data_IF_306603131822
#
_entry.id   IF_306603131822
#
_cell.length_a   1.000
_cell.length_b   1.000
_cell.length_c   1.000
_cell.angle_alpha   90.00
_cell.angle_beta   90.00
_cell.angle_gamma   90.00
#
_symmetry.space_group_name_H-M   'P 1'
#
loop_
_entity.id
_entity.type
_entity.pdbx_description
1 polymer ?
#
# COMPACT_ATOMS: atom_id res chain seq x y z
N UNK A 1 -19.62 -11.29 20.60
CA UNK A 1 -19.41 -12.53 19.95
C UNK A 1 -20.27 -13.54 20.09
N UNK A 2 -21.14 -14.11 19.17
CA UNK A 2 -22.29 -14.71 19.49
C UNK A 2 -21.93 -16.14 19.52
N UNK A 3 -20.57 -16.88 19.28
CA UNK A 3 -19.91 -18.07 19.01
C UNK A 3 -19.52 -18.61 20.18
N UNK A 4 -19.83 -17.67 21.75
CA UNK A 4 -19.14 -18.07 22.86
C UNK A 4 -20.04 -18.12 24.20
N UNK A 5 -21.90 -18.18 23.94
CA UNK A 5 -22.63 -18.83 24.49
C UNK A 5 -22.92 -17.69 25.51
N UNK A 6 -22.69 -16.39 25.80
CA UNK A 6 -23.35 -14.83 26.43
C UNK A 6 -24.18 -14.66 25.73
N UNK A 7 -25.55 -14.54 25.56
CA UNK A 7 -26.56 -13.80 24.83
C UNK A 7 -26.55 -12.65 25.05
N UNK A 8 -25.30 -11.38 24.39
CA UNK A 8 -25.55 -10.29 24.44
C UNK A 8 -26.59 -9.75 23.84
N UNK A 9 -27.54 -9.35 24.18
CA UNK A 9 -28.77 -8.57 23.47
C UNK A 9 -28.32 -7.88 22.68
N UNK A 10 -29.13 -7.67 21.48
CA UNK A 10 -28.74 -7.16 19.83
C UNK A 10 -28.59 -5.77 20.46
N UNK A 11 -27.89 -4.87 20.16
CA UNK A 11 -28.16 -3.13 20.35
C UNK A 11 -29.39 -2.66 19.13
N UNK A 12 -29.86 -1.77 19.64
CA UNK A 12 -31.01 -0.66 18.59
C UNK A 12 -30.01 -0.48 17.35
N UNK A 13 -31.30 -0.70 16.32
CA UNK A 13 -30.57 -0.10 15.19
C UNK A 13 -29.65 1.09 14.98
N UNK A 14 -29.92 1.89 15.64
CA UNK A 14 -28.81 3.43 15.31
C UNK A 14 -27.87 3.14 15.98
N UNK A 15 -27.56 2.43 16.86
CA UNK A 15 -26.13 2.13 17.89
C UNK A 15 -25.37 0.84 17.34
N UNK A 16 -25.80 0.24 16.02
CA UNK A 16 -25.45 -0.72 15.52
C UNK A 16 -24.84 -0.10 13.79
N UNK A 17 -25.59 1.05 13.48
CA UNK A 17 -25.39 1.72 12.49
C UNK A 17 -23.70 2.80 13.09
N UNK A 18 -24.10 3.41 13.96
CA UNK A 18 -23.07 4.06 14.63
C UNK A 18 -21.52 3.30 14.76
N UNK A 19 -21.99 2.09 15.17
CA UNK A 19 -20.58 1.37 15.85
C UNK A 19 -20.26 0.49 14.13
N UNK A 20 -21.02 0.43 13.18
CA UNK A 20 -20.36 0.50 12.27
C UNK A 20 -19.58 1.26 11.18
N UNK A 21 -20.10 2.41 11.61
CA UNK A 21 -19.19 3.60 11.26
C UNK A 21 -18.04 3.87 11.49
N UNK A 22 -18.46 3.87 13.10
CA UNK A 22 -17.31 3.53 13.46
C UNK A 22 -15.93 2.74 13.31
N UNK A 23 -16.41 1.54 12.95
CA UNK A 23 -15.40 0.39 12.57
C UNK A 23 -14.72 1.09 11.23
N UNK A 24 -15.56 1.15 10.26
CA UNK A 24 -15.36 1.39 9.01
C UNK A 24 -14.13 3.16 9.33
N UNK A 25 -14.62 3.88 9.84
CA UNK A 25 -13.43 4.76 10.03
C UNK A 25 -12.14 4.55 10.45
N UNK A 26 -12.19 3.76 11.44
CA UNK A 26 -10.83 3.22 12.24
C UNK A 26 -10.14 2.16 11.36
N UNK A 27 -10.91 1.49 10.51
CA UNK A 27 -10.30 0.71 9.28
C UNK A 27 -9.91 1.24 8.14
N UNK A 28 -10.33 2.28 7.74
CA UNK A 28 -9.92 3.44 6.88
C UNK A 28 -8.26 4.11 6.87
N UNK A 29 -8.27 4.09 8.52
CA UNK A 29 -6.85 4.59 9.18
C UNK A 29 -6.09 3.75 8.79
N UNK A 30 -4.79 4.57 8.20
CA UNK A 30 -3.52 4.06 7.57
C UNK A 30 -3.28 3.42 8.84
N UNK A 31 -3.03 2.61 8.93
CA UNK A 31 -2.21 2.02 10.57
C UNK A 31 -0.53 2.32 10.07
N UNK A 32 0.30 2.47 9.49
CA UNK A 32 1.41 3.23 9.17
C UNK A 32 1.61 4.44 8.87
N UNK A 33 2.52 4.83 9.95
CA UNK A 33 2.28 6.37 10.42
C UNK A 33 3.88 6.81 10.58
N UNK A 34 4.10 8.03 9.69
CA UNK A 34 5.82 8.72 9.56
C UNK A 34 6.28 8.28 11.69
N UNK A 35 7.53 8.36 11.33
CA UNK A 35 8.18 8.52 12.47
C UNK A 35 9.74 9.15 11.99
N UNK A 36 10.21 9.44 13.10
CA UNK A 36 11.52 10.17 12.87
C UNK A 36 12.48 8.41 13.33
N UNK A 37 13.44 8.20 12.42
CA UNK A 37 14.40 7.60 12.70
C UNK A 37 16.01 7.93 14.26
N UNK A 38 15.87 8.17 15.10
CA UNK A 38 16.36 8.63 15.83
C UNK A 38 17.41 7.66 16.31
N UNK A 39 17.32 6.10 15.77
CA UNK A 39 18.30 4.85 16.51
C UNK A 39 19.69 4.71 16.02
N UNK A 40 20.21 5.96 15.59
CA UNK A 40 21.52 5.77 14.55
C UNK A 40 22.31 4.90 13.78
N UNK A 41 20.77 3.68 13.22
CA UNK A 41 20.86 3.13 12.19
C UNK A 41 19.92 3.24 11.35
N UNK A 42 20.56 3.98 9.53
CA UNK A 42 20.42 4.26 8.40
C UNK A 42 18.77 3.36 8.32
N UNK A 43 19.43 1.89 7.83
CA UNK A 43 18.91 1.03 7.58
C UNK A 43 17.61 -0.33 8.30
N UNK A 44 17.14 0.63 9.61
CA UNK A 44 16.59 -0.29 10.76
C UNK A 44 14.94 -0.91 9.82
N UNK A 45 15.59 -2.40 10.31
CA UNK A 45 14.15 -3.08 9.53
C UNK A 45 12.95 -3.22 10.51
N UNK A 46 12.42 -2.23 11.71
CA UNK A 46 11.11 -2.30 12.29
C UNK A 46 10.51 -0.80 11.95
N UNK A 47 11.72 0.41 11.16
CA UNK A 47 10.99 1.62 10.65
C UNK A 47 11.22 1.34 9.22
N UNK A 48 11.04 0.03 8.57
CA UNK A 48 10.83 -0.27 6.90
C UNK A 48 12.10 0.39 6.63
N UNK A 49 12.94 -0.29 7.15
CA UNK A 49 14.48 0.46 5.81
C UNK A 49 14.55 1.98 5.79
N UNK A 50 15.13 1.90 4.24
CA UNK A 50 15.07 3.11 3.88
C UNK A 50 14.13 3.68 3.18
N UNK A 51 13.78 5.43 3.43
CA UNK A 51 12.86 5.57 2.24
C UNK A 51 13.55 5.56 0.69
N UNK A 52 12.53 5.74 -0.01
CA UNK A 52 12.91 6.01 -1.16
C UNK A 52 13.22 7.39 -1.78
N UNK A 53 14.16 7.07 -2.62
CA UNK A 53 14.33 9.10 -3.19
C UNK A 53 13.16 9.77 -4.29
N UNK A 54 12.86 10.76 -3.76
CA UNK A 54 11.52 11.69 -4.04
C UNK A 54 11.31 11.61 -5.59
N UNK A 55 12.41 11.73 -6.39
CA UNK A 55 11.99 10.87 -7.71
C UNK A 55 11.23 9.49 -7.84
N UNK A 56 12.24 8.65 -7.38
CA UNK A 56 11.06 7.49 -6.81
C UNK A 56 9.70 7.17 -6.77
N UNK A 57 9.41 8.03 -5.66
CA UNK A 57 8.21 7.99 -5.00
C UNK A 57 7.21 8.54 -6.09
N UNK A 58 7.87 9.78 -6.52
CA UNK A 58 7.09 10.43 -8.42
C UNK A 58 6.91 9.05 -9.11
N UNK A 59 7.96 8.69 -9.60
CA UNK A 59 8.11 7.61 -10.48
C UNK A 59 6.38 6.79 -9.99
N UNK A 60 6.85 5.74 -8.46
CA UNK A 60 5.85 4.99 -8.07
C UNK A 60 4.54 5.69 -8.25
N UNK A 61 4.19 6.94 -7.70
CA UNK A 61 3.13 7.14 -7.97
C UNK A 61 2.32 7.91 -9.19
N UNK A 62 3.06 8.30 -10.29
CA UNK A 62 2.64 8.15 -11.36
C UNK A 62 1.85 6.87 -12.21
N UNK A 63 3.27 5.79 -12.10
CA UNK A 63 2.82 4.27 -12.30
C UNK A 63 1.45 4.20 -11.45
N UNK A 64 1.38 4.08 -10.32
CA UNK A 64 0.35 3.50 -9.55
C UNK A 64 -1.06 4.22 -9.97
N UNK A 65 -1.18 5.28 -10.49
CA UNK A 65 -2.25 6.37 -10.55
C UNK A 65 -2.92 6.08 -12.19
N UNK A 66 -2.10 5.93 -12.91
CA UNK A 66 -2.43 5.88 -14.45
C UNK A 66 -2.37 4.26 -14.40
N UNK A 67 -3.29 4.18 -16.09
CA UNK A 67 -2.51 2.45 -16.82
C UNK A 67 -0.69 2.66 -17.63
N UNK A 68 0.01 1.66 -17.49
CA UNK A 68 1.46 2.13 -18.18
C UNK A 68 1.57 0.56 -19.23
N UNK A 69 2.08 1.05 -19.88
CA UNK A 69 2.54 0.13 -20.99
C UNK A 69 3.61 -1.35 -20.64
N UNK A 70 3.27 -1.78 -19.41
CA UNK A 70 4.54 -2.83 -18.21
C UNK A 70 4.52 -3.62 -18.92
N UNK A 71 3.21 -4.29 -19.82
CA UNK A 71 3.55 -5.19 -21.09
C UNK A 71 2.91 -4.95 -22.05
N UNK A 72 3.07 -4.07 -22.66
CA UNK A 72 3.35 -3.58 -23.84
C UNK A 72 4.07 -2.73 -24.84
N UNK A 73 4.39 -2.86 -26.30
CA UNK A 73 5.22 -2.48 -26.67
C UNK A 73 4.31 -1.29 -27.99
N UNK A 74 4.80 -0.09 -27.22
CA UNK A 74 3.92 1.03 -28.24
C UNK A 74 3.89 1.21 -29.53
N UNK A 75 5.49 0.82 -29.67
CA UNK A 75 5.78 0.87 -31.05
C UNK A 75 4.97 0.42 -32.67
N UNK A 76 4.54 -1.32 -31.90
CA UNK A 76 4.05 -2.54 -32.67
C UNK A 76 2.59 -2.81 -31.76
N UNK A 77 2.22 -2.26 -31.01
CA UNK A 77 1.14 -2.87 -30.93
C UNK A 77 0.67 -3.72 -30.15
N UNK A 78 1.58 -4.49 -29.90
CA UNK A 78 2.00 -5.75 -29.43
C UNK A 78 2.17 -6.08 -27.73
N UNK A 79 2.19 -7.45 -27.26
CA UNK A 79 2.42 -7.71 -25.88
C UNK A 79 4.03 -8.00 -26.31
N UNK A 80 4.74 -6.65 -25.07
CA UNK A 80 5.35 -6.84 -24.70
C UNK A 80 6.12 -7.62 -23.65
N UNK A 81 8.05 -7.47 -23.45
CA UNK A 81 8.34 -8.44 -21.97
C UNK A 81 8.30 -7.07 -20.80
N UNK A 82 7.39 -7.78 -19.73
CA UNK A 82 7.88 -6.99 -18.66
C UNK A 82 8.98 -6.51 -17.83
N UNK A 83 10.02 -7.35 -18.56
CA UNK A 83 11.24 -7.23 -18.07
C UNK A 83 12.24 -6.38 -18.96
N UNK A 84 11.43 -5.75 -19.72
CA UNK A 84 12.24 -5.08 -20.74
C UNK A 84 12.37 -3.60 -20.04
N UNK A 85 11.89 -3.26 -19.35
CA UNK A 85 12.12 -1.40 -18.92
C UNK A 85 13.22 -1.55 -17.67
N UNK A 86 13.71 -2.68 -17.13
CA UNK A 86 14.56 -2.60 -16.17
C UNK A 86 15.97 -3.59 -16.79
N UNK A 87 15.52 -3.93 -18.28
CA UNK A 87 17.02 -5.25 -18.41
C UNK A 87 18.12 -4.34 -18.57
N UNK A 88 18.17 -3.53 -19.51
CA UNK A 88 19.24 -2.61 -19.76
C UNK A 88 19.58 -2.19 -18.44
N UNK A 89 19.05 -1.87 -17.82
CA UNK A 89 19.39 -1.14 -16.25
C UNK A 89 20.69 -2.19 -15.49
N UNK A 90 20.03 -3.37 -15.69
CA UNK A 90 20.48 -4.55 -14.24
C UNK A 90 21.48 -4.89 -15.18
N UNK A 91 21.88 -5.05 -16.72
CA UNK A 91 22.81 -5.01 -17.18
C UNK A 91 24.14 -4.51 -17.41
N UNK A 92 24.03 -3.09 -16.60
CA UNK A 92 24.72 -2.10 -16.76
C UNK A 92 25.62 -2.15 -15.48
N UNK A 93 24.89 -2.17 -14.62
CA UNK A 93 25.35 -2.35 -13.10
C UNK A 93 25.95 -3.86 -13.04
#
# INVERSE_FOLDING_TARGET
SVLHGEARAIPPRPDLCAAALQRLRTGQTMRLRHVVNATGVALHTNLGRAPLADAACTAVQEAASNYTNLEYTLETGARGSRTAAVEELLCVL
#
